data_IF_990641246005
#
_entry.id   IF_990641246005
#
_cell.length_a   1.000
_cell.length_b   1.000
_cell.length_c   1.000
_cell.angle_alpha   90.00
_cell.angle_beta   90.00
_cell.angle_gamma   90.00
#
_symmetry.space_group_name_H-M   'P 1'
#
loop_
_entity.id
_entity.type
_entity.pdbx_description
1 polymer ?
#
# COMPACT_ATOMS: atom_id res chain seq x y z
N UNK A 1 26.92 48.15 12.20
CA UNK A 1 27.17 47.64 13.29
C UNK A 1 26.23 47.02 14.37
N UNK A 2 26.00 45.69 14.54
CA UNK A 2 25.12 45.34 15.50
C UNK A 2 25.02 45.14 16.85
N UNK A 3 24.71 45.27 17.88
CA UNK A 3 24.36 44.35 19.19
C UNK A 3 23.37 43.48 19.03
N UNK A 4 23.60 42.13 19.19
CA UNK A 4 23.45 40.97 20.52
C UNK A 4 21.80 41.66 21.11
N UNK A 5 21.08 40.08 20.27
CA UNK A 5 21.14 39.13 21.21
C UNK A 5 20.26 38.86 22.74
N UNK A 6 19.23 37.68 22.81
CA UNK A 6 18.57 37.27 23.92
C UNK A 6 17.83 36.33 23.75
N UNK A 7 17.86 35.05 23.61
CA UNK A 7 17.14 33.77 23.51
C UNK A 7 15.79 34.13 24.57
N UNK A 8 14.85 33.99 24.87
CA UNK A 8 13.85 33.04 25.62
C UNK A 8 12.60 32.49 25.28
N UNK A 9 13.00 31.10 25.70
CA UNK A 9 11.96 30.49 25.16
C UNK A 9 10.92 30.34 26.63
N UNK A 10 9.29 30.54 26.01
CA UNK A 10 8.29 29.20 26.76
C UNK A 10 7.19 29.78 26.36
N UNK A 11 5.95 28.64 26.19
CA UNK A 11 4.50 28.62 26.15
C UNK A 11 3.73 29.20 25.74
N UNK A 12 3.32 28.07 24.61
CA UNK A 12 1.43 27.85 24.39
C UNK A 12 0.95 28.53 25.13
N UNK A 13 -0.16 29.41 24.37
CA UNK A 13 -1.78 29.62 24.95
C UNK A 13 -2.27 29.58 23.35
N UNK A 14 -2.80 28.79 23.59
CA UNK A 14 -4.66 28.72 23.11
C UNK A 14 -5.17 28.93 21.28
N UNK A 15 -4.99 28.20 20.80
CA UNK A 15 -5.92 28.10 19.73
C UNK A 15 -7.32 26.62 20.01
N UNK A 16 -7.92 27.76 21.02
CA UNK A 16 -9.49 27.72 21.24
C UNK A 16 -10.28 28.48 20.16
N UNK A 17 -10.80 28.19 18.99
CA UNK A 17 -12.10 28.34 18.33
C UNK A 17 -12.95 28.59 19.57
N UNK A 18 -13.45 29.16 20.03
CA UNK A 18 -14.84 29.77 20.92
C UNK A 18 -15.71 29.30 19.58
N UNK A 19 -16.72 28.05 19.51
CA UNK A 19 -17.47 28.15 18.87
C UNK A 19 -18.56 28.91 19.64
N UNK A 20 -19.09 29.72 18.34
CA UNK A 20 -19.82 30.55 18.87
C UNK A 20 -21.50 30.41 19.14
N UNK A 21 -22.41 30.48 20.45
CA UNK A 21 -23.18 29.48 20.66
C UNK A 21 -23.92 30.72 20.12
N UNK A 22 -24.61 29.38 19.02
CA UNK A 22 -25.90 29.83 18.50
C UNK A 22 -27.44 29.84 19.34
N UNK A 23 -27.76 30.76 19.88
CA UNK A 23 -29.05 30.70 20.73
C UNK A 23 -30.09 29.80 20.09
N UNK A 24 -30.58 28.89 20.40
CA UNK A 24 -31.74 27.50 20.22
C UNK A 24 -32.74 28.50 19.80
N UNK A 25 -33.31 29.99 20.68
CA UNK A 25 -34.75 30.58 20.46
C UNK A 25 -35.32 31.26 19.28
N UNK A 26 -34.69 30.54 17.97
CA UNK A 26 -35.80 30.86 17.04
C UNK A 26 -35.82 29.98 15.74
N UNK A 27 -36.70 28.86 16.30
CA UNK A 27 -36.57 27.54 15.42
C UNK A 27 -38.04 27.53 15.37
N UNK A 28 -38.99 28.15 14.78
CA UNK A 28 -40.35 28.11 14.60
C UNK A 28 -40.77 26.59 13.86
N UNK A 29 -41.56 26.29 14.80
CA UNK A 29 -41.83 24.49 14.54
C UNK A 29 -42.44 24.09 13.05
N UNK A 30 -42.88 25.18 12.09
CA UNK A 30 -43.30 25.00 11.28
C UNK A 30 -41.95 24.47 10.30
N UNK A 31 -40.39 24.66 10.82
CA UNK A 31 -39.35 25.16 9.76
C UNK A 31 -38.57 23.75 10.22
N UNK A 32 -38.83 23.36 10.95
CA UNK A 32 -38.35 21.40 11.85
C UNK A 32 -39.07 20.41 10.52
N UNK A 33 -40.39 20.76 10.30
CA UNK A 33 -40.61 19.41 9.61
C UNK A 33 -40.26 19.53 8.15
N UNK A 34 -39.94 20.77 7.44
CA UNK A 34 -39.35 20.85 5.97
C UNK A 34 -38.05 20.22 6.20
N UNK A 35 -37.34 19.88 6.77
CA UNK A 35 -35.73 19.73 7.03
C UNK A 35 -35.92 18.22 7.01
N UNK A 36 -36.89 17.99 7.90
CA UNK A 36 -36.68 16.30 7.81
C UNK A 36 -36.84 15.36 6.05
N UNK A 37 -37.90 16.36 5.55
CA UNK A 37 -38.13 15.71 4.07
C UNK A 37 -37.29 15.74 3.01
N UNK A 38 -35.91 16.82 3.00
CA UNK A 38 -35.46 17.19 2.40
C UNK A 38 -33.82 16.18 2.99
N UNK A 39 -34.30 15.10 3.56
CA UNK A 39 -33.16 14.58 4.01
C UNK A 39 -33.15 12.78 3.70
N UNK A 40 -34.98 12.64 3.17
CA UNK A 40 -35.20 11.29 2.63
C UNK A 40 -35.13 10.93 1.21
N UNK A 41 -34.42 11.59 0.14
CA UNK A 41 -33.83 11.43 -1.19
C UNK A 41 -32.67 11.85 -1.71
N UNK A 42 -31.72 11.02 -0.41
CA UNK A 42 -30.46 10.98 -1.02
C UNK A 42 -29.63 9.30 -0.67
N UNK A 43 -30.57 8.32 -1.04
CA UNK A 43 -29.98 7.13 -1.29
C UNK A 43 -29.94 6.74 -2.70
N UNK A 44 -29.35 7.61 -3.93
CA UNK A 44 -28.25 6.94 -4.48
C UNK A 44 -27.51 6.19 -4.64
N UNK A 45 -27.77 5.26 -4.56
CA UNK A 45 -26.19 4.10 -4.66
C UNK A 45 -26.37 3.22 -6.29
N UNK A 46 -25.77 3.93 -6.98
CA UNK A 46 -25.50 3.09 -8.20
C UNK A 46 -24.97 1.53 -8.05
N UNK A 47 -25.69 0.50 -7.86
CA UNK A 47 -25.17 -0.60 -8.15
C UNK A 47 -25.65 -1.25 -9.05
N UNK A 48 -24.30 -1.47 -10.35
CA UNK A 48 -24.60 -1.77 -11.47
C UNK A 48 -24.58 -3.40 -11.34
N UNK A 49 -25.16 -3.79 -11.28
CA UNK A 49 -25.73 -4.81 -11.81
C UNK A 49 -26.42 -5.50 -12.75
N UNK A 50 -25.78 -5.16 -13.96
CA UNK A 50 -26.00 -5.97 -15.23
C UNK A 50 -26.08 -7.77 -14.62
N UNK A 51 -26.82 -8.82 -14.94
CA UNK A 51 -27.61 -8.53 -15.94
C UNK A 51 -28.01 -10.19 -16.60
N UNK A 52 -29.13 -10.09 -16.82
CA UNK A 52 -29.71 -11.04 -17.64
C UNK A 52 -29.98 -12.72 -16.73
N UNK A 53 -31.59 -13.45 -16.32
CA UNK A 53 -31.57 -14.60 -17.09
C UNK A 53 -31.20 -15.94 -15.70
N UNK A 54 -32.21 -15.85 -14.97
CA UNK A 54 -32.46 -17.24 -14.41
C UNK A 54 -33.46 -17.83 -13.92
N UNK A 55 -34.22 -17.38 -15.13
CA UNK A 55 -35.08 -18.72 -15.55
C UNK A 55 -35.00 -19.75 -15.85
N UNK A 56 -34.24 -20.68 -15.05
CA UNK A 56 -34.05 -22.41 -15.56
C UNK A 56 -33.84 -22.96 -13.86
N UNK A 57 -34.87 -22.45 -13.11
CA UNK A 57 -34.57 -23.66 -12.14
C UNK A 57 -34.90 -24.83 -12.44
N UNK A 58 -34.14 -25.72 -13.64
CA UNK A 58 -34.69 -27.14 -13.75
C UNK A 58 -33.57 -27.76 -13.14
N UNK A 59 -33.60 -27.84 -11.90
CA UNK A 59 -32.76 -29.31 -11.37
C UNK A 59 -33.19 -30.50 -12.08
N UNK A 60 -32.07 -30.83 -12.65
CA UNK A 60 -31.22 -32.31 -12.30
C UNK A 60 -29.50 -32.24 -12.18
N UNK A 61 -29.46 -32.81 -11.32
CA UNK A 61 -28.84 -33.90 -11.20
C UNK A 61 -27.26 -34.29 -11.81
N UNK A 62 -26.27 -33.67 -11.51
CA UNK A 62 -25.27 -34.67 -11.57
C UNK A 62 -24.03 -33.73 -11.32
N UNK A 63 -23.76 -32.80 -10.77
CA UNK A 63 -22.74 -31.82 -9.97
C UNK A 63 -21.62 -32.53 -9.50
N UNK A 64 -20.48 -33.39 -10.37
CA UNK A 64 -19.25 -33.60 -10.32
C UNK A 64 -18.74 -32.21 -9.65
N UNK A 65 -18.30 -32.09 -8.29
CA UNK A 65 -17.69 -30.49 -8.03
C UNK A 65 -16.41 -31.13 -8.08
N UNK A 66 -15.67 -30.41 -9.32
CA UNK A 66 -14.06 -31.26 -9.48
C UNK A 66 -13.75 -30.41 -10.64
N UNK A 67 -14.17 -28.92 -10.63
CA UNK A 67 -13.46 -28.13 -11.48
C UNK A 67 -13.90 -26.89 -11.43
N UNK A 68 -13.18 -26.18 -10.00
CA UNK A 68 -12.40 -25.15 -9.82
C UNK A 68 -11.37 -24.89 -11.18
N UNK A 69 -11.58 -24.38 -12.35
CA UNK A 69 -10.87 -23.95 -13.30
C UNK A 69 -9.59 -23.11 -12.17
N UNK A 70 -8.60 -23.39 -11.96
CA UNK A 70 -7.52 -22.89 -11.50
C UNK A 70 -7.28 -21.71 -12.24
N UNK A 71 -7.44 -20.39 -11.76
CA UNK A 71 -6.32 -19.70 -12.30
C UNK A 71 -5.28 -19.68 -12.54
N UNK A 72 -4.89 -19.13 -14.22
CA UNK A 72 -3.61 -19.63 -14.98
C UNK A 72 -2.86 -19.38 -14.03
N UNK A 73 -1.69 -20.07 -13.60
CA UNK A 73 -0.24 -20.12 -12.70
C UNK A 73 0.16 -18.85 -13.34
N UNK A 74 0.09 -17.85 -12.46
CA UNK A 74 1.03 -16.31 -12.52
C UNK A 74 1.92 -16.54 -13.30
N UNK A 75 2.72 -15.99 -14.64
CA UNK A 75 4.09 -15.79 -14.47
C UNK A 75 4.95 -15.80 -13.97
N UNK A 76 6.15 -16.54 -13.54
CA UNK A 76 6.97 -16.68 -12.79
C UNK A 76 7.50 -15.34 -13.40
N UNK A 77 8.30 -14.42 -12.59
CA UNK A 77 9.20 -13.37 -12.89
C UNK A 77 10.25 -13.59 -13.50
N UNK A 78 10.75 -13.16 -14.57
CA UNK A 78 11.81 -13.56 -15.64
C UNK A 78 13.07 -13.17 -14.58
N UNK A 79 14.38 -13.33 -15.18
CA UNK A 79 15.65 -13.04 -14.21
C UNK A 79 16.18 -12.11 -14.84
N UNK A 80 15.98 -11.09 -15.95
CA UNK A 80 15.35 -10.02 -16.10
C UNK A 80 14.67 -9.21 -15.38
N UNK A 81 13.56 -9.30 -15.44
CA UNK A 81 12.80 -8.43 -14.24
C UNK A 81 13.46 -8.79 -12.72
N UNK A 82 14.01 -9.65 -12.41
CA UNK A 82 14.33 -10.05 -11.38
C UNK A 82 15.58 -9.35 -11.34
N UNK A 83 16.60 -8.80 -12.00
CA UNK A 83 17.99 -8.27 -11.94
C UNK A 83 17.11 -6.47 -11.50
N UNK A 84 16.34 -6.37 -12.31
CA UNK A 84 15.84 -4.67 -12.14
C UNK A 84 15.23 -4.36 -10.88
N UNK A 85 14.78 -5.56 -10.24
CA UNK A 85 14.35 -5.00 -8.97
C UNK A 85 15.53 -5.29 -7.72
N UNK A 86 16.81 -6.26 -8.00
CA UNK A 86 17.95 -6.30 -7.32
C UNK A 86 18.21 -5.10 -7.05
N UNK A 87 18.90 -4.54 -8.12
CA UNK A 87 19.40 -2.86 -8.17
C UNK A 87 18.33 -2.52 -7.85
N UNK A 88 17.30 -2.18 -7.45
CA UNK A 88 16.69 -1.18 -6.74
C UNK A 88 16.35 -1.36 -5.52
N UNK A 89 16.03 -2.62 -5.28
CA UNK A 89 16.87 -3.10 -3.61
C UNK A 89 18.10 -3.05 -2.95
N UNK A 90 19.44 -3.13 -3.88
CA UNK A 90 20.69 -2.56 -3.37
C UNK A 90 20.49 -1.11 -3.19
N UNK A 91 20.27 0.04 -4.48
CA UNK A 91 20.06 1.01 -3.99
C UNK A 91 19.18 1.71 -2.37
N UNK A 92 18.10 1.10 -2.51
CA UNK A 92 17.34 1.02 -1.37
C UNK A 92 17.95 0.42 -0.04
N UNK A 93 18.35 0.09 -0.04
CA UNK A 93 18.95 -0.64 1.01
C UNK A 93 20.66 0.31 1.22
N UNK A 94 21.70 0.80 0.58
CA UNK A 94 22.48 1.21 0.51
C UNK A 94 22.58 3.24 1.20
N UNK A 95 20.65 3.50 0.44
CA UNK A 95 20.26 5.04 0.54
C UNK A 95 19.52 5.63 1.28
N UNK A 96 18.56 4.18 1.89
CA UNK A 96 17.01 4.36 2.91
C UNK A 96 17.24 3.73 3.89
N UNK A 97 16.29 4.20 4.64
CA UNK A 97 16.23 3.89 6.03
C UNK A 97 15.33 3.31 6.05
N UNK A 98 14.50 2.79 7.11
CA UNK A 98 13.49 1.80 7.53
C UNK A 98 12.16 1.92 6.22
N UNK A 99 11.69 3.26 5.95
CA UNK A 99 10.57 3.55 5.28
C UNK A 99 10.84 3.81 4.06
N UNK A 100 12.27 4.04 3.44
CA UNK A 100 12.04 4.41 2.32
C UNK A 100 11.94 3.53 0.89
N UNK A 101 11.03 3.84 0.19
CA UNK A 101 10.59 3.05 -1.09
C UNK A 101 11.46 3.40 -2.42
N UNK A 102 11.60 2.50 -2.94
CA UNK A 102 12.18 2.72 -4.70
C UNK A 102 11.69 1.81 -5.53
N UNK A 103 11.14 3.04 -6.31
CA UNK A 103 10.33 1.82 -7.92
C UNK A 103 11.55 1.49 -8.77
N UNK A 104 10.69 0.49 -9.25
CA UNK A 104 11.80 -0.10 -10.39
C UNK A 104 10.76 -0.49 -11.44
N UNK A 105 11.32 -0.69 -13.10
CA UNK A 105 10.80 -1.06 -14.39
C UNK A 105 11.94 -1.47 -15.13
N UNK A 106 11.52 -2.70 -15.38
CA UNK A 106 11.96 -3.12 -16.64
C UNK A 106 11.15 -2.93 -17.94
N UNK A 107 11.93 -2.17 -18.86
CA UNK A 107 10.96 -1.62 -20.25
C UNK A 107 11.01 -2.68 -21.38
N UNK A 108 11.55 -3.52 -20.94
CA UNK A 108 11.93 -4.81 -22.25
C UNK A 108 10.44 -5.49 -22.24
N UNK A 109 10.10 -5.68 -20.53
CA UNK A 109 8.99 -6.94 -20.42
C UNK A 109 7.64 -5.92 -19.50
N UNK A 110 8.16 -4.66 -19.35
CA UNK A 110 6.77 -3.80 -19.00
C UNK A 110 6.49 -4.32 -17.05
N UNK A 111 7.19 -5.18 -16.80
CA UNK A 111 7.28 -5.73 -15.20
C UNK A 111 7.60 -4.47 -14.73
N UNK A 112 6.97 -4.47 -13.45
CA UNK A 112 7.22 -2.73 -12.20
C UNK A 112 7.10 -2.77 -11.11
N UNK A 113 7.39 -2.25 -10.33
CA UNK A 113 6.95 -2.47 -8.77
C UNK A 113 7.29 -1.34 -7.75
N UNK A 114 7.77 -1.60 -6.31
CA UNK A 114 8.79 -0.87 -5.73
C UNK A 114 9.26 -1.76 -4.63
N UNK A 115 10.30 -1.43 -4.12
CA UNK A 115 11.07 -2.47 -3.16
C UNK A 115 11.11 -1.22 -1.76
N UNK A 116 10.90 -2.22 -1.04
CA UNK A 116 10.88 -1.59 0.45
C UNK A 116 11.54 -2.33 1.50
N UNK A 117 12.46 -1.77 2.38
CA UNK A 117 12.80 -2.58 3.82
C UNK A 117 11.88 -2.59 4.78
N UNK A 118 12.10 -3.57 5.26
CA UNK A 118 10.73 -4.17 6.24
C UNK A 118 11.54 -4.65 7.64
N UNK A 119 12.35 -4.24 7.64
CA UNK A 119 13.57 -4.20 9.20
C UNK A 119 14.15 -3.32 9.38
N UNK A 120 14.96 -3.12 10.85
CA UNK A 120 15.64 -2.56 10.62
C UNK A 120 16.90 -3.75 10.58
N UNK A 121 18.43 -3.25 10.53
CA UNK A 121 19.72 -3.85 10.12
C UNK A 121 19.81 -4.73 10.92
N UNK A 122 19.90 -6.17 11.09
CA UNK A 122 20.31 -7.21 11.64
C UNK A 122 21.92 -7.63 11.91
N UNK A 123 22.27 -8.47 12.37
CA UNK A 123 23.76 -9.24 12.25
C UNK A 123 23.38 -10.57 12.12
N UNK A 124 24.10 -10.82 11.05
CA UNK A 124 23.89 -11.94 10.48
C UNK A 124 24.76 -12.97 11.34
N UNK A 125 24.68 -14.27 11.27
CA UNK A 125 26.00 -15.18 11.79
C UNK A 125 27.35 -14.36 11.41
N UNK A 126 27.49 -14.39 10.80
CA UNK A 126 29.04 -13.60 9.67
C UNK A 126 29.47 -12.74 10.45
N UNK A 127 28.49 -11.89 11.02
CA UNK A 127 28.94 -10.38 11.86
C UNK A 127 28.10 -9.36 10.71
N UNK A 128 28.29 -9.90 9.58
CA UNK A 128 27.44 -8.76 8.69
C UNK A 128 26.15 -8.31 8.73
N UNK A 129 26.22 -6.34 8.90
CA UNK A 129 24.62 -6.17 8.80
C UNK A 129 23.75 -6.26 7.43
N UNK A 130 22.62 -7.11 8.03
CA UNK A 130 21.55 -7.67 6.92
C UNK A 130 20.24 -6.69 7.44
N UNK A 131 19.82 -6.84 6.06
CA UNK A 131 18.12 -5.93 5.99
C UNK A 131 17.60 -6.80 5.37
N UNK A 132 16.37 -7.00 5.57
CA UNK A 132 15.10 -7.65 5.10
C UNK A 132 14.07 -6.66 4.24
N UNK A 133 13.83 -6.83 2.94
CA UNK A 133 13.06 -6.31 2.22
C UNK A 133 11.81 -7.03 1.15
N UNK A 134 10.35 -6.44 0.95
CA UNK A 134 9.73 -7.01 0.05
C UNK A 134 9.74 -5.80 -0.88
N UNK A 135 9.31 -6.87 -2.12
CA UNK A 135 9.56 -5.94 -3.41
C UNK A 135 8.15 -6.60 -4.07
N UNK A 136 7.13 -5.30 -4.59
CA UNK A 136 6.35 -6.23 -5.18
C UNK A 136 6.42 -6.12 -6.44
N UNK A 137 5.86 -7.16 -7.45
CA UNK A 137 5.85 -7.19 -8.83
C UNK A 137 4.93 -7.07 -8.93
N UNK A 138 4.24 -6.52 -11.03
CA UNK A 138 3.35 -6.35 -11.13
C UNK A 138 3.47 -6.35 -13.00
N UNK A 139 3.14 -7.30 -13.33
CA UNK A 139 3.32 -7.48 -14.97
C UNK A 139 2.28 -7.61 -15.75
N UNK A 140 1.54 -6.86 -16.37
CA UNK A 140 -0.28 -6.94 -17.03
C UNK A 140 -0.86 -7.42 -15.67
N UNK A 141 -1.82 -8.30 -15.92
CA UNK A 141 -2.57 -8.88 -14.75
C UNK A 141 -1.94 -9.56 -13.77
N UNK A 142 -0.62 -10.25 -14.23
CA UNK A 142 0.07 -10.97 -12.85
C UNK A 142 0.48 -9.80 -11.84
N UNK A 143 0.01 -10.08 -10.15
CA UNK A 143 0.44 -9.47 -9.75
C UNK A 143 0.80 -10.78 -8.38
N UNK A 144 2.76 -10.14 -7.90
CA UNK A 144 3.12 -11.05 -7.15
C UNK A 144 3.91 -10.24 -6.01
N UNK A 145 4.56 -10.87 -4.97
CA UNK A 145 5.71 -10.06 -4.05
C UNK A 145 6.40 -10.90 -3.94
N UNK A 146 7.49 -10.52 -3.66
CA UNK A 146 8.91 -10.85 -3.63
C UNK A 146 9.24 -10.29 -2.37
N UNK A 147 9.96 -11.46 -1.47
CA UNK A 147 10.67 -11.09 -0.53
C UNK A 147 12.32 -12.04 -0.48
N UNK A 148 13.38 -10.53 -0.28
CA UNK A 148 14.75 -10.95 -0.22
C UNK A 148 15.23 -10.35 1.13
N UNK A 149 16.66 -10.47 1.18
CA UNK A 149 17.55 -10.07 2.17
C UNK A 149 19.06 -9.84 1.41
N UNK A 150 19.32 -8.35 1.89
CA UNK A 150 20.69 -7.82 1.27
C UNK A 150 21.37 -7.72 2.99
N UNK A 151 23.22 -8.28 2.49
CA UNK A 151 23.99 -7.86 3.38
C UNK A 151 24.90 -6.74 2.93
N UNK A 152 25.27 -5.97 3.93
CA UNK A 152 26.54 -5.13 4.00
C UNK A 152 27.96 -6.24 3.93
N UNK A 153 28.94 -6.21 2.50
CA UNK A 153 30.12 -6.56 2.64
C UNK A 153 30.70 -5.87 3.41
N UNK A 154 32.39 -6.24 4.20
CA UNK A 154 33.09 -5.80 4.79
C UNK A 154 33.77 -5.07 4.09
N UNK A 155 33.33 -4.52 2.79
CA UNK A 155 34.01 -3.09 1.86
C UNK A 155 32.49 -1.81 2.51
N UNK A 156 31.66 -2.65 2.74
CA UNK A 156 30.04 -1.16 3.14
C UNK A 156 29.01 -1.33 1.86
N UNK A 157 29.38 -2.32 1.01
CA UNK A 157 28.50 -2.22 -0.40
C UNK A 157 27.23 -3.61 -0.10
N UNK A 158 26.34 -2.81 0.04
CA UNK A 158 25.10 -4.03 -0.05
C UNK A 158 24.56 -5.22 -1.07
N UNK A 159 24.65 -6.13 -0.74
CA UNK A 159 24.82 -7.45 -1.48
C UNK A 159 23.51 -7.73 -1.97
N UNK A 160 22.59 -8.30 -2.73
CA UNK A 160 21.14 -8.86 -2.44
C UNK A 160 21.28 -10.65 -2.50
N UNK A 161 21.75 -11.03 -1.43
CA UNK A 161 21.73 -13.07 -1.58
C UNK A 161 20.26 -13.51 -1.76
N UNK A 162 19.42 -13.41 -0.92
CA UNK A 162 18.06 -13.95 -1.50
C UNK A 162 17.14 -13.02 -2.21
N UNK A 163 16.22 -13.29 -3.44
CA UNK A 163 15.17 -12.46 -3.96
C UNK A 163 14.18 -13.94 -4.43
N UNK A 164 13.09 -14.20 -3.59
CA UNK A 164 12.19 -15.16 -3.96
C UNK A 164 10.64 -14.89 -3.76
N UNK A 165 9.87 -15.66 -4.08
CA UNK A 165 8.07 -15.36 -4.06
C UNK A 165 8.17 -15.05 -2.73
N UNK A 166 7.27 -13.76 -2.87
CA UNK A 166 6.89 -14.01 -1.12
C UNK A 166 5.10 -15.24 -0.49
N UNK A 167 5.16 -16.22 0.20
CA UNK A 167 4.14 -16.90 0.71
C UNK A 167 4.43 -17.54 -0.89
N UNK A 168 4.68 -18.74 -1.30
CA UNK A 168 4.28 -19.78 -2.33
C UNK A 168 4.17 -21.27 -1.44
#
# INVERSE_FOLDING_TARGET
MRPAAQNALLSATALYRAWGRVGLSAIRPSSLVTTIILIGLGAGGCSFSRGDKSAYAKAEDSDLTGSIARPAKDAAPTETDLAFARNAATDVLSKGDKDSSQHWENPETGARGSVTPIAQSYAAEDGRKCRDFLASYVNGSTESWLQGAGCQSSRGRWEIHTLKPWRS
#
